data_IF_480855492174
#
_entry.id   IF_480855492174
#
_cell.length_a   1.000
_cell.length_b   1.000
_cell.length_c   1.000
_cell.angle_alpha   90.00
_cell.angle_beta   90.00
_cell.angle_gamma   90.00
#
_symmetry.space_group_name_H-M   'P 1'
#
loop_
_entity.id
_entity.type
_entity.pdbx_description
1 polymer ?
#
# COMPACT_ATOMS: atom_id res chain seq x y z
N UNK A 1 17.48 63.04 -15.24
CA UNK A 1 16.53 64.38 -15.64
C UNK A 1 15.79 64.58 -16.50
N UNK A 2 14.87 64.97 -16.99
CA UNK A 2 14.13 65.79 -16.66
C UNK A 2 13.14 64.88 -15.09
N UNK A 3 12.73 65.06 -14.01
CA UNK A 3 12.16 66.17 -13.55
C UNK A 3 10.29 66.52 -13.87
N UNK A 4 8.73 66.47 -13.00
CA UNK A 4 8.95 66.47 -11.39
C UNK A 4 7.80 66.23 -11.65
N UNK A 5 6.74 65.48 -10.54
CA UNK A 5 5.94 66.05 -9.70
C UNK A 5 4.67 64.76 -9.63
N UNK A 6 3.99 65.27 -8.17
CA UNK A 6 4.43 64.93 -7.00
C UNK A 6 2.48 65.02 -5.80
N UNK A 7 2.35 63.82 -5.35
CA UNK A 7 1.46 63.99 -4.11
C UNK A 7 1.34 62.67 -3.71
N UNK A 8 2.28 62.16 -2.51
CA UNK A 8 1.75 62.54 -1.29
C UNK A 8 0.27 61.98 -0.69
N UNK A 9 -0.27 61.30 0.31
CA UNK A 9 0.78 60.92 1.64
C UNK A 9 0.66 59.81 2.44
N UNK A 10 1.51 59.22 3.05
CA UNK A 10 1.88 58.82 4.27
C UNK A 10 0.42 58.01 4.90
N UNK A 11 0.50 56.82 6.02
CA UNK A 11 1.80 56.54 6.54
C UNK A 11 2.05 55.16 6.44
N UNK A 12 2.93 54.28 6.97
CA UNK A 12 4.29 54.40 8.09
C UNK A 12 3.81 53.45 9.19
N UNK A 13 4.59 51.98 9.19
CA UNK A 13 4.97 51.06 10.19
C UNK A 13 6.08 50.35 9.95
N UNK A 14 7.44 50.32 10.11
CA UNK A 14 8.37 49.46 9.48
C UNK A 14 8.26 48.78 11.32
N UNK A 15 8.44 47.48 10.88
CA UNK A 15 8.75 46.48 12.31
C UNK A 15 9.54 45.68 11.62
N UNK A 16 10.42 45.07 12.25
CA UNK A 16 11.28 43.58 11.74
C UNK A 16 10.74 42.62 12.35
N UNK A 17 10.71 41.42 11.60
CA UNK A 17 10.56 39.78 12.37
C UNK A 17 11.67 39.47 11.83
N UNK A 18 12.39 39.22 13.00
CA UNK A 18 13.57 38.68 12.77
C UNK A 18 13.30 36.97 11.94
N UNK A 19 14.20 36.18 11.16
CA UNK A 19 14.55 35.12 11.12
C UNK A 19 14.46 34.12 11.98
N UNK A 20 13.25 33.59 13.17
CA UNK A 20 13.11 32.70 13.93
C UNK A 20 13.74 31.53 13.24
N UNK A 21 14.42 31.12 13.59
CA UNK A 21 14.88 29.35 13.36
C UNK A 21 13.31 28.59 13.91
N UNK A 22 13.31 27.50 12.84
CA UNK A 22 12.09 26.58 13.18
C UNK A 22 12.92 25.55 14.08
N UNK A 23 12.85 26.28 15.50
CA UNK A 23 13.17 24.91 16.53
C UNK A 23 11.28 23.89 16.00
N UNK A 24 11.65 22.72 15.85
CA UNK A 24 10.48 21.79 15.78
C UNK A 24 10.21 21.51 17.03
N UNK A 25 9.01 22.07 17.30
CA UNK A 25 8.68 21.35 19.04
C UNK A 25 7.73 20.37 18.60
N UNK A 26 8.96 19.20 19.21
CA UNK A 26 8.81 17.59 19.65
C UNK A 26 7.05 16.98 20.16
N UNK A 27 6.35 18.54 20.79
CA UNK A 27 5.55 17.75 21.87
C UNK A 27 4.51 17.33 21.34
N UNK A 28 3.63 17.10 20.25
CA UNK A 28 2.11 16.78 19.69
C UNK A 28 2.18 15.68 18.56
N UNK A 29 2.62 15.36 18.95
CA UNK A 29 3.04 13.83 18.08
C UNK A 29 3.03 12.68 19.05
N UNK A 30 2.12 11.93 19.60
CA UNK A 30 2.08 11.44 20.59
C UNK A 30 2.50 9.77 19.75
N UNK A 31 3.26 9.36 19.34
CA UNK A 31 3.64 8.23 18.20
C UNK A 31 3.92 7.11 19.87
N UNK A 32 2.93 6.06 20.05
CA UNK A 32 3.42 5.37 20.27
C UNK A 32 4.05 4.68 20.07
N UNK A 33 5.87 4.84 19.88
CA UNK A 33 6.55 3.60 19.67
C UNK A 33 6.69 2.21 21.05
N UNK A 34 6.53 1.16 20.46
CA UNK A 34 6.98 0.02 21.67
C UNK A 34 8.31 0.32 21.88
N UNK A 35 8.28 0.46 22.86
CA UNK A 35 9.67 0.43 23.73
C UNK A 35 9.72 -1.37 24.15
N UNK A 36 10.55 -2.08 23.70
CA UNK A 36 11.14 -3.12 24.56
C UNK A 36 11.97 -2.42 25.58
N UNK A 37 11.81 -2.93 26.73
CA UNK A 37 12.26 -2.84 28.13
C UNK A 37 13.16 -3.86 28.17
N UNK A 38 14.09 -3.75 28.40
CA UNK A 38 15.25 -4.83 29.12
C UNK A 38 14.50 -5.83 29.89
N UNK A 39 14.83 -7.11 29.62
CA UNK A 39 14.92 -8.54 30.72
C UNK A 39 16.10 -8.26 31.71
N UNK A 40 15.41 -8.03 33.38
CA UNK A 40 16.48 -8.16 34.16
C UNK A 40 16.13 -9.20 35.21
N UNK A 41 16.55 -10.12 35.55
CA UNK A 41 16.27 -11.07 36.50
C UNK A 41 16.23 -10.51 37.70
N UNK A 42 15.30 -10.73 38.51
CA UNK A 42 15.81 -11.23 40.08
C UNK A 42 14.81 -11.69 40.98
N UNK A 43 15.14 -12.85 41.58
CA UNK A 43 14.33 -13.72 42.09
C UNK A 43 13.65 -13.28 43.08
N UNK A 44 12.09 -14.06 43.32
CA UNK A 44 11.86 -14.12 45.19
C UNK A 44 11.06 -12.94 45.46
N UNK A 45 9.56 -13.00 45.96
CA UNK A 45 9.08 -12.88 47.43
C UNK A 45 7.57 -13.07 47.21
N UNK A 46 7.04 -13.78 48.10
CA UNK A 46 5.62 -13.84 47.91
C UNK A 46 4.52 -12.62 48.49
N UNK A 47 3.12 -12.64 48.68
CA UNK A 47 2.28 -11.92 49.03
C UNK A 47 2.49 -10.65 48.69
N UNK A 48 0.97 -9.71 48.59
CA UNK A 48 -0.35 -10.21 48.60
C UNK A 48 -1.61 -9.13 47.85
N UNK A 49 -2.77 -9.05 47.86
CA UNK A 49 -3.63 -8.26 47.46
C UNK A 49 -3.55 -6.67 47.23
N UNK A 50 -4.04 -6.24 46.45
CA UNK A 50 -4.47 -4.37 46.40
C UNK A 50 -5.03 -3.88 45.09
N UNK A 51 -6.62 -3.73 44.49
CA UNK A 51 -6.93 -2.95 43.78
C UNK A 51 -6.18 -1.80 42.93
N UNK A 52 -6.79 -2.19 41.66
CA UNK A 52 -7.47 -0.81 40.51
C UNK A 52 -7.29 -1.49 39.10
N UNK A 53 -8.21 -2.31 38.94
CA UNK A 53 -8.81 -2.52 37.55
C UNK A 53 -10.20 -2.10 37.68
N UNK A 54 -10.43 -0.75 37.91
CA UNK A 54 -11.36 -0.01 37.23
C UNK A 54 -10.87 0.53 35.38
N UNK A 55 -11.49 0.57 34.72
CA UNK A 55 -11.76 1.28 33.50
C UNK A 55 -10.78 0.33 31.95
N UNK A 56 -11.26 -0.87 31.72
CA UNK A 56 -11.34 -1.34 30.63
C UNK A 56 -12.98 -1.96 30.24
N UNK A 57 -13.82 -1.33 30.17
CA UNK A 57 -15.02 -2.15 29.98
C UNK A 57 -14.80 -3.06 28.36
N UNK A 58 -14.44 -4.19 29.24
CA UNK A 58 -14.78 -5.37 28.36
C UNK A 58 -16.58 -5.20 27.93
N UNK A 59 -16.77 -4.52 26.42
CA UNK A 59 -18.08 -4.67 26.09
C UNK A 59 -18.67 -6.20 25.79
N UNK A 60 -18.83 -6.87 26.86
CA UNK A 60 -19.71 -8.93 26.08
C UNK A 60 -21.03 -8.26 25.61
N UNK A 61 -20.68 -8.41 24.26
CA UNK A 61 -22.27 -8.19 23.24
C UNK A 61 -22.93 -9.20 24.15
N UNK A 62 -23.91 -8.83 24.95
CA UNK A 62 -24.95 -9.57 25.17
C UNK A 62 -25.81 -10.28 24.31
N UNK A 63 -25.63 -11.29 24.31
CA UNK A 63 -26.95 -12.44 23.00
C UNK A 63 -28.11 -11.52 22.86
N UNK A 64 -28.95 -11.23 22.09
CA UNK A 64 -30.29 -10.32 21.95
C UNK A 64 -31.10 -11.32 22.73
N UNK A 65 -31.85 -11.13 23.78
CA UNK A 65 -32.32 -12.47 24.19
C UNK A 65 -33.62 -12.15 23.66
N UNK A 66 -33.55 -13.56 23.37
CA UNK A 66 -35.34 -14.34 22.22
C UNK A 66 -35.91 -13.82 23.55
N UNK A 67 -37.28 -13.71 23.73
CA UNK A 67 -38.07 -13.26 24.91
C UNK A 67 -38.71 -14.94 25.23
N UNK A 68 -39.00 -14.38 26.59
CA UNK A 68 -38.78 -15.54 27.80
C UNK A 68 -40.60 -15.85 27.42
N UNK A 69 -40.59 -17.33 26.79
CA UNK A 69 -41.75 -18.02 26.80
C UNK A 69 -42.03 -18.91 27.86
N UNK A 70 -42.81 -17.99 29.10
CA UNK A 70 -42.63 -19.07 30.41
C UNK A 70 -43.47 -20.29 30.00
N UNK A 71 -43.44 -21.70 29.72
CA UNK A 71 -43.50 -22.79 30.31
C UNK A 71 -43.19 -23.66 31.10
N UNK A 72 -43.74 -23.64 32.50
CA UNK A 72 -43.84 -24.89 33.16
C UNK A 72 -42.68 -25.67 33.60
N UNK A 73 -42.50 -25.61 34.52
CA UNK A 73 -40.80 -26.08 35.36
C UNK A 73 -40.21 -25.21 36.46
N UNK A 74 -40.44 -25.23 37.44
CA UNK A 74 -39.54 -24.20 38.28
C UNK A 74 -38.08 -24.31 38.03
N UNK A 75 -37.83 -25.57 37.83
CA UNK A 75 -35.96 -25.85 37.39
C UNK A 75 -35.69 -26.00 35.67
N UNK A 76 -36.68 -25.93 35.10
CA UNK A 76 -36.31 -25.42 33.47
C UNK A 76 -35.21 -24.79 33.01
N UNK A 77 -35.30 -23.28 33.72
CA UNK A 77 -34.40 -22.36 33.79
C UNK A 77 -32.66 -22.77 34.37
N UNK A 78 -32.98 -23.93 35.18
CA UNK A 78 -31.58 -24.54 35.75
C UNK A 78 -30.67 -25.00 34.97
N UNK A 79 -31.71 -26.16 34.42
CA UNK A 79 -31.23 -27.02 33.21
C UNK A 79 -30.55 -26.20 32.16
N UNK A 80 -31.90 -25.36 31.58
CA UNK A 80 -30.73 -24.46 30.35
C UNK A 80 -29.55 -23.38 30.89
N UNK A 81 -29.37 -23.12 31.32
CA UNK A 81 -28.28 -22.56 32.58
C UNK A 81 -26.96 -23.23 32.39
N UNK A 82 -27.10 -23.95 32.99
CA UNK A 82 -26.12 -25.79 33.07
C UNK A 82 -25.87 -25.44 31.84
N UNK A 83 -26.39 -25.86 30.87
CA UNK A 83 -26.33 -26.01 29.11
C UNK A 83 -25.39 -24.91 28.43
N UNK A 84 -25.79 -23.72 28.80
CA UNK A 84 -25.25 -22.47 28.39
C UNK A 84 -24.18 -22.65 29.30
N UNK A 85 -23.63 -22.60 30.50
CA UNK A 85 -22.46 -22.73 31.03
C UNK A 85 -21.43 -23.67 30.76
N UNK A 86 -22.32 -25.16 30.23
CA UNK A 86 -21.36 -26.33 29.66
C UNK A 86 -20.92 -25.64 28.20
N UNK A 87 -21.42 -24.89 27.40
CA UNK A 87 -21.17 -24.63 26.28
C UNK A 87 -19.93 -23.64 26.46
N UNK A 88 -19.91 -22.80 27.36
CA UNK A 88 -19.41 -21.75 27.71
C UNK A 88 -17.54 -22.45 28.33
N UNK A 89 -17.64 -23.17 29.20
CA UNK A 89 -16.56 -24.29 29.36
C UNK A 89 -16.06 -24.78 28.11
N UNK A 90 -16.49 -25.53 27.05
CA UNK A 90 -15.92 -26.30 25.91
C UNK A 90 -15.49 -25.15 25.36
N UNK A 91 -15.93 -23.90 25.01
CA UNK A 91 -15.53 -22.68 24.27
C UNK A 91 -13.95 -22.31 25.10
N UNK A 92 -14.05 -22.39 26.27
CA UNK A 92 -13.06 -21.86 27.07
C UNK A 92 -12.00 -23.18 26.83
N UNK A 93 -12.22 -23.94 26.66
CA UNK A 93 -11.21 -25.06 26.85
C UNK A 93 -10.88 -25.27 25.49
N UNK A 94 -11.91 -24.56 24.61
CA UNK A 94 -10.93 -25.15 23.25
C UNK A 94 -9.67 -23.70 22.96
N UNK A 95 -10.48 -22.37 23.59
CA UNK A 95 -9.77 -21.61 23.25
C UNK A 95 -7.96 -21.71 24.12
N UNK A 96 -8.05 -22.31 25.38
CA UNK A 96 -6.86 -22.29 26.13
C UNK A 96 -6.16 -23.44 25.38
N UNK A 97 -6.66 -24.57 24.78
CA UNK A 97 -5.94 -25.69 24.00
C UNK A 97 -5.29 -25.29 22.79
N UNK A 98 -5.88 -23.96 21.88
CA UNK A 98 -5.58 -23.41 21.31
C UNK A 98 -4.07 -22.30 21.53
N UNK A 99 -4.15 -22.05 22.23
CA UNK A 99 -3.23 -20.86 23.13
C UNK A 99 -2.27 -21.90 23.18
N UNK A 100 -2.15 -22.63 24.20
CA UNK A 100 -1.42 -23.92 24.68
C UNK A 100 -0.70 -24.56 23.47
N UNK A 101 -1.59 -25.02 22.80
CA UNK A 101 -0.28 -25.11 21.19
C UNK A 101 0.07 -23.86 20.65
N UNK A 102 -0.26 -22.51 20.79
CA UNK A 102 0.49 -21.60 19.59
C UNK A 102 1.99 -21.28 20.44
N UNK A 103 2.02 -21.48 22.05
CA UNK A 103 3.14 -21.58 23.27
C UNK A 103 3.71 -22.65 23.18
N UNK A 104 3.39 -23.79 22.59
CA UNK A 104 4.21 -25.15 22.26
C UNK A 104 5.11 -24.84 20.96
N UNK A 105 4.77 -24.18 19.78
CA UNK A 105 5.28 -24.18 18.61
C UNK A 105 6.29 -22.90 19.13
N UNK A 106 5.88 -21.65 19.46
CA UNK A 106 7.02 -20.71 19.70
C UNK A 106 8.22 -21.40 20.90
N UNK A 107 7.97 -22.11 21.63
CA UNK A 107 8.52 -22.70 22.41
C UNK A 107 9.77 -23.74 21.62
N UNK A 108 8.96 -24.29 20.58
CA UNK A 108 9.57 -25.21 19.70
C UNK A 108 10.74 -24.38 19.06
N UNK A 109 10.11 -23.48 18.42
CA UNK A 109 11.15 -22.40 17.59
C UNK A 109 12.65 -21.87 18.23
N UNK A 110 11.96 -21.39 19.57
CA UNK A 110 13.06 -21.07 20.30
C UNK A 110 14.27 -21.89 20.71
N UNK A 111 13.67 -23.17 21.40
CA UNK A 111 14.69 -24.36 21.37
C UNK A 111 15.63 -24.42 19.67
N UNK A 112 15.07 -24.80 18.68
CA UNK A 112 15.56 -25.13 17.31
C UNK A 112 16.86 -23.59 17.53
N UNK A 113 15.99 -22.51 17.34
CA UNK A 113 17.20 -21.30 17.42
C UNK A 113 18.26 -21.65 18.50
N UNK A 114 17.95 -21.53 19.86
CA UNK A 114 19.16 -21.68 20.19
C UNK A 114 20.15 -23.34 19.67
N UNK A 115 19.46 -24.01 19.46
CA UNK A 115 20.78 -25.23 19.02
C UNK A 115 21.46 -24.87 17.87
N UNK A 116 21.36 -23.85 17.31
CA UNK A 116 21.05 -23.45 15.67
C UNK A 116 21.02 -24.62 14.82
N UNK A 117 19.90 -25.36 14.64
CA UNK A 117 19.09 -26.53 14.10
C UNK A 117 18.42 -25.75 13.24
N UNK A 118 19.05 -24.95 12.21
CA UNK A 118 17.81 -24.24 10.76
C UNK A 118 16.88 -25.25 10.02
N UNK A 119 17.06 -26.26 9.74
CA UNK A 119 16.25 -26.83 9.04
C UNK A 119 14.86 -27.07 9.80
N UNK A 120 15.46 -27.50 11.40
CA UNK A 120 13.95 -27.67 12.24
C UNK A 120 13.20 -26.95 12.25
N UNK A 121 14.01 -25.54 12.23
CA UNK A 121 13.08 -24.30 12.54
C UNK A 121 12.55 -24.09 11.77
N UNK A 122 12.55 -24.08 10.27
CA UNK A 122 12.14 -24.24 8.87
C UNK A 122 10.26 -25.29 9.00
N UNK A 123 11.08 -26.16 9.65
CA UNK A 123 10.00 -26.97 9.84
C UNK A 123 8.87 -26.74 10.43
N UNK A 124 9.25 -26.16 11.77
CA UNK A 124 8.29 -25.46 12.89
C UNK A 124 7.31 -24.60 11.97
N UNK A 125 7.92 -23.77 11.36
CA UNK A 125 6.92 -22.79 10.28
C UNK A 125 6.18 -23.26 9.23
N UNK A 126 6.81 -24.52 8.59
CA UNK A 126 6.29 -25.11 7.55
C UNK A 126 4.79 -25.90 8.51
N UNK A 127 5.40 -26.16 9.40
CA UNK A 127 3.82 -27.63 9.83
C UNK A 127 2.71 -26.05 10.07
N UNK A 128 2.97 -24.67 10.38
CA UNK A 128 2.06 -23.55 11.09
C UNK A 128 1.65 -22.87 9.36
N UNK A 129 2.47 -22.77 8.59
CA UNK A 129 2.02 -22.51 7.41
C UNK A 129 1.01 -23.00 6.74
N UNK A 130 1.44 -24.77 6.80
CA UNK A 130 0.10 -25.89 5.67
C UNK A 130 -1.24 -25.94 6.78
N UNK A 131 -1.03 -25.59 7.99
CA UNK A 131 -2.56 -25.39 8.86
C UNK A 131 -3.33 -24.19 8.56
N UNK A 132 -2.28 -23.00 8.28
CA UNK A 132 -2.79 -21.94 7.83
C UNK A 132 -3.66 -21.90 6.23
N UNK A 133 -3.06 -22.47 5.16
CA UNK A 133 -3.91 -22.92 4.18
C UNK A 133 -4.84 -23.97 4.09
N UNK A 134 -5.00 -24.87 5.00
CA UNK A 134 -6.14 -25.31 5.27
C UNK A 134 -7.38 -24.56 5.91
N UNK A 135 -6.93 -23.86 7.06
CA UNK A 135 -8.02 -23.16 7.90
C UNK A 135 -8.04 -21.94 6.39
N UNK A 136 -7.85 -21.60 5.60
CA UNK A 136 -7.79 -20.89 4.53
C UNK A 136 -8.11 -19.22 5.18
N UNK A 137 -7.79 -18.95 6.16
CA UNK A 137 -7.73 -17.53 6.44
C UNK A 137 -6.44 -17.34 7.73
N UNK A 138 -5.65 -16.10 7.44
CA UNK A 138 -4.71 -15.75 8.08
C UNK A 138 -4.83 -14.64 9.42
N UNK A 139 -4.32 -15.16 10.48
CA UNK A 139 -4.33 -14.38 11.62
C UNK A 139 -3.04 -13.12 11.82
N UNK A 140 -3.43 -12.51 12.68
CA UNK A 140 -2.19 -11.78 13.15
C UNK A 140 -1.23 -12.38 14.16
N UNK A 141 -1.53 -12.73 14.47
CA UNK A 141 -0.95 -14.08 15.82
C UNK A 141 0.14 -15.12 14.33
N UNK A 142 -0.87 -15.72 13.46
CA UNK A 142 0.27 -16.27 12.42
C UNK A 142 1.11 -15.63 12.02
N UNK A 143 0.30 -14.15 11.40
CA UNK A 143 1.99 -13.38 10.48
C UNK A 143 2.93 -13.44 11.38
N UNK A 144 2.66 -12.75 12.56
CA UNK A 144 4.01 -12.34 13.70
C UNK A 144 4.78 -14.17 14.01
N UNK A 145 3.87 -15.00 13.99
CA UNK A 145 5.10 -16.45 13.99
C UNK A 145 5.46 -16.68 13.08
N UNK A 146 5.17 -16.21 12.13
CA UNK A 146 6.10 -16.19 11.02
C UNK A 146 7.43 -15.83 10.45
N UNK A 147 6.60 -14.06 10.93
CA UNK A 147 7.63 -13.43 10.47
C UNK A 147 8.86 -13.28 11.82
N UNK A 148 8.71 -13.65 12.71
CA UNK A 148 9.54 -14.02 13.98
C UNK A 148 10.79 -15.29 13.61
N UNK A 149 9.65 -16.36 13.34
CA UNK A 149 10.60 -17.39 12.82
C UNK A 149 11.50 -17.22 11.65
N UNK A 150 10.85 -16.52 10.41
CA UNK A 150 12.04 -15.79 9.56
C UNK A 150 12.87 -14.55 9.85
N UNK A 151 12.95 -13.83 10.52
CA UNK A 151 13.82 -13.23 11.41
C UNK A 151 15.01 -13.55 12.25
N UNK A 152 14.35 -14.51 13.24
CA UNK A 152 15.61 -15.36 13.81
C UNK A 152 16.56 -16.07 12.87
N UNK A 153 15.77 -16.60 12.11
CA UNK A 153 16.61 -17.49 10.74
C UNK A 153 17.46 -16.57 10.20
N UNK A 154 17.18 -15.49 9.66
CA UNK A 154 17.74 -14.81 8.73
C UNK A 154 18.75 -14.37 9.38
N UNK A 155 18.70 -13.75 11.05
CA UNK A 155 19.78 -13.71 11.96
C UNK A 155 20.86 -14.47 12.13
N UNK A 156 20.14 -15.58 12.19
CA UNK A 156 21.69 -16.67 12.42
C UNK A 156 22.00 -16.76 10.90
N UNK A 157 21.27 -16.90 10.21
CA UNK A 157 22.22 -17.01 8.66
C UNK A 157 23.15 -16.12 8.64
N UNK A 158 22.86 -14.83 9.30
CA UNK A 158 24.06 -13.55 8.84
C UNK A 158 25.25 -13.65 9.55
N UNK A 159 24.90 -14.33 10.66
CA UNK A 159 26.50 -14.65 11.87
C UNK A 159 27.13 -15.31 10.94
N UNK A 160 26.24 -16.86 10.00
CA UNK A 160 27.26 -17.54 9.64
C UNK A 160 27.28 -17.45 8.21
N UNK A 161 27.07 -16.17 7.64
CA UNK A 161 27.63 -15.46 6.24
C UNK A 161 29.70 -15.33 7.03
N UNK A 162 29.63 -15.00 7.86
CA UNK A 162 31.27 -14.23 8.32
C UNK A 162 32.19 -15.54 8.30
N UNK A 163 31.58 -16.54 8.53
CA UNK A 163 32.34 -17.99 8.15
C UNK A 163 32.29 -18.67 7.43
N UNK A 164 33.32 -18.69 6.19
CA UNK A 164 34.12 -19.12 4.94
C UNK A 164 33.22 -20.60 5.02
N UNK A 165 33.97 -21.07 6.44
CA UNK A 165 33.34 -23.22 6.62
C UNK A 165 32.20 -23.07 6.78
N UNK A 166 30.98 -22.22 7.51
CA UNK A 166 30.13 -22.56 7.54
C UNK A 166 29.44 -22.14 6.41
N UNK A 167 29.47 -21.43 5.59
CA UNK A 167 28.82 -20.85 3.93
C UNK A 167 28.86 -21.90 3.14
N UNK A 168 30.05 -22.49 3.25
CA UNK A 168 29.95 -23.82 2.39
C UNK A 168 29.60 -25.21 2.87
N UNK A 169 28.66 -25.12 4.19
CA UNK A 169 28.06 -26.11 5.27
C UNK A 169 27.19 -26.75 4.32
N UNK A 170 26.87 -28.76 4.16
CA UNK A 170 26.07 -28.79 4.11
C UNK A 170 24.61 -28.76 4.49
N UNK A 171 24.71 -28.16 6.07
CA UNK A 171 23.10 -27.07 6.82
C UNK A 171 22.67 -26.18 6.21
N UNK A 172 23.99 -25.34 5.58
CA UNK A 172 23.24 -24.10 4.71
C UNK A 172 22.31 -24.59 3.54
N UNK A 173 23.18 -25.43 2.59
CA UNK A 173 22.17 -25.86 1.63
C UNK A 173 21.32 -26.78 1.67
N UNK A 174 21.44 -27.53 2.83
CA UNK A 174 19.58 -28.03 3.25
C UNK A 174 18.96 -27.21 3.63
N UNK A 175 19.34 -25.96 4.21
CA UNK A 175 18.14 -24.67 4.74
C UNK A 175 17.99 -24.25 3.89
N UNK A 176 18.67 -23.50 2.65
CA UNK A 176 17.96 -23.21 1.70
C UNK A 176 16.70 -23.67 0.70
N UNK A 177 17.09 -25.07 0.87
CA UNK A 177 16.49 -26.03 -0.12
C UNK A 177 14.69 -26.32 0.84
N UNK A 178 14.83 -26.58 2.19
CA UNK A 178 14.01 -26.52 3.14
C UNK A 178 13.09 -25.02 2.73
N UNK A 179 13.78 -23.61 2.91
CA UNK A 179 13.00 -22.84 2.97
C UNK A 179 12.31 -22.42 1.25
N UNK A 180 12.85 -23.20 0.62
CA UNK A 180 12.74 -22.91 -1.01
C UNK A 180 11.37 -23.88 -1.34
N UNK A 181 11.12 -25.03 -0.38
CA UNK A 181 9.93 -25.21 -0.74
C UNK A 181 9.33 -24.99 0.43
N UNK A 182 9.23 -24.52 1.61
CA UNK A 182 8.18 -24.05 2.20
C UNK A 182 7.84 -22.32 1.31
N UNK A 183 8.67 -21.34 1.38
CA UNK A 183 8.44 -20.37 0.55
C UNK A 183 7.25 -20.47 -0.52
N UNK A 184 7.73 -21.82 -1.49
CA UNK A 184 6.55 -22.10 -2.45
C UNK A 184 5.06 -22.59 -2.07
N UNK A 185 4.73 -22.95 -0.72
CA UNK A 185 4.02 -23.20 -0.03
C UNK A 185 2.94 -22.39 0.28
N UNK A 186 3.66 -20.99 0.71
CA UNK A 186 3.15 -20.21 1.40
C UNK A 186 2.61 -19.27 0.98
N UNK A 187 1.39 -18.49 1.74
CA UNK A 187 0.93 -17.59 1.33
C UNK A 187 0.72 -16.19 1.90
N UNK A 188 1.00 -14.98 1.02
CA UNK A 188 1.49 -14.16 1.54
C UNK A 188 0.10 -13.16 1.79
N UNK A 189 0.38 -12.83 3.24
CA UNK A 189 -0.41 -11.98 3.64
C UNK A 189 -0.35 -10.33 4.22
N UNK A 190 0.18 -10.62 5.99
CA UNK A 190 0.74 -9.34 6.44
C UNK A 190 1.84 -8.83 5.97
N UNK A 191 2.05 -7.64 6.74
CA UNK A 191 3.29 -6.89 5.93
C UNK A 191 4.61 -7.16 7.10
N UNK A 192 4.68 -7.84 8.11
CA UNK A 192 5.74 -8.19 8.72
C UNK A 192 5.93 -9.74 7.86
N UNK A 193 5.16 -10.69 7.71
CA UNK A 193 5.82 -12.05 7.08
C UNK A 193 6.08 -11.35 6.03
N UNK A 194 5.87 -10.45 4.41
CA UNK A 194 6.38 -9.61 3.68
C UNK A 194 7.56 -9.35 3.58
N UNK A 195 8.02 -8.50 5.02
CA UNK A 195 9.30 -7.64 5.07
C UNK A 195 10.24 -8.61 6.00
N UNK A 196 9.79 -9.40 6.48
CA UNK A 196 11.23 -10.71 6.98
C UNK A 196 11.05 -11.04 5.78
N UNK A 197 10.21 -11.75 4.86
CA UNK A 197 10.50 -12.86 3.73
C UNK A 197 11.49 -11.82 2.86
N UNK A 198 11.39 -10.34 2.68
CA UNK A 198 12.62 -9.65 1.70
C UNK A 198 13.68 -9.35 2.42
N UNK A 199 13.99 -9.26 3.62
CA UNK A 199 15.46 -9.39 4.44
C UNK A 199 15.42 -11.13 4.16
N UNK A 200 14.78 -11.90 4.02
CA UNK A 200 15.82 -13.59 4.42
C UNK A 200 16.21 -13.60 2.86
N UNK A 201 14.94 -13.69 2.41
CA UNK A 201 15.54 -13.45 0.61
C UNK A 201 17.28 -12.40 0.23
N UNK A 202 16.92 -11.59 0.58
CA UNK A 202 18.29 -10.52 0.51
C UNK A 202 19.64 -11.57 1.96
N UNK A 203 19.76 -12.02 2.36
CA UNK A 203 20.56 -12.96 2.82
C UNK A 203 20.92 -14.20 2.42
N UNK A 204 19.63 -14.43 1.43
CA UNK A 204 19.65 -15.88 0.91
C UNK A 204 20.85 -15.79 -0.83
N UNK A 205 20.44 -14.04 -1.38
CA UNK A 205 21.13 -13.74 -2.20
C UNK A 205 22.79 -13.42 -2.08
N UNK A 206 23.10 -12.76 -1.20
CA UNK A 206 24.09 -12.58 -0.50
C UNK A 206 24.68 -14.05 -0.18
N UNK A 207 24.21 -14.85 0.34
CA UNK A 207 24.65 -16.23 0.56
C UNK A 207 25.37 -16.81 -1.08
N UNK A 208 24.06 -16.88 -1.82
CA UNK A 208 24.72 -17.37 -3.02
C UNK A 208 25.98 -16.88 -3.47
N UNK A 209 26.16 -15.39 -3.56
CA UNK A 209 27.39 -14.81 -3.97
C UNK A 209 28.67 -15.14 -2.99
N UNK A 210 28.55 -15.54 -1.91
CA UNK A 210 29.96 -15.69 -1.24
C UNK A 210 29.88 -17.12 -1.23
N UNK A 211 29.04 -18.07 -1.53
CA UNK A 211 29.50 -19.61 -1.85
C UNK A 211 30.25 -19.69 -2.52
N UNK A 212 31.27 -20.88 -2.21
CA UNK A 212 32.05 -21.81 -3.76
C UNK A 212 31.09 -22.24 -5.12
N UNK A 213 31.24 -22.12 -6.12
CA UNK A 213 30.11 -22.70 -6.76
C UNK A 213 30.52 -24.13 -7.03
N UNK A 214 29.25 -24.92 -6.88
CA UNK A 214 29.03 -26.22 -7.45
C UNK A 214 27.91 -26.46 -8.42
N UNK A 215 27.71 -27.92 -7.84
CA UNK A 215 26.74 -28.72 -8.86
C UNK A 215 25.31 -28.47 -8.44
N UNK A 216 24.78 -27.87 -7.83
CA UNK A 216 23.88 -26.79 -7.37
C UNK A 216 23.63 -25.53 -7.79
N UNK A 217 24.61 -24.99 -8.05
CA UNK A 217 24.42 -23.63 -8.50
C UNK A 217 23.51 -23.20 -9.07
N UNK A 218 23.25 -23.64 -10.64
CA UNK A 218 22.22 -23.38 -11.53
C UNK A 218 20.84 -23.19 -10.99
N UNK A 219 20.57 -24.44 -10.17
CA UNK A 219 19.16 -24.64 -9.65
C UNK A 219 18.78 -23.71 -8.33
N UNK A 220 19.75 -23.02 -7.33
CA UNK A 220 19.58 -22.27 -6.42
C UNK A 220 19.55 -20.82 -7.22
N UNK A 221 20.29 -20.64 -8.60
CA UNK A 221 19.75 -19.37 -8.89
C UNK A 221 18.21 -19.35 -9.85
N UNK A 222 17.73 -20.61 -10.36
CA UNK A 222 16.33 -20.46 -10.77
C UNK A 222 15.57 -20.08 -9.57
N UNK A 223 15.98 -20.74 -8.73
CA UNK A 223 15.02 -21.03 -6.99
C UNK A 223 15.10 -19.09 -7.19
N UNK A 224 16.17 -18.73 -6.66
CA UNK A 224 16.39 -17.44 -6.50
C UNK A 224 15.50 -16.46 -7.23
N UNK A 225 15.56 -16.14 -8.63
CA UNK A 225 14.71 -15.66 -9.27
C UNK A 225 13.32 -16.07 -9.20
N UNK A 226 13.05 -16.84 -9.07
CA UNK A 226 11.61 -17.25 -8.56
C UNK A 226 11.11 -16.78 -7.06
N UNK A 227 11.61 -16.47 -6.46
CA UNK A 227 11.66 -15.71 -5.29
C UNK A 227 11.95 -14.60 -5.72
N UNK A 228 12.50 -13.67 -6.24
CA UNK A 228 12.14 -12.42 -6.81
C UNK A 228 11.30 -12.27 -7.38
N UNK A 229 10.64 -12.89 -8.58
CA UNK A 229 9.45 -12.91 -9.45
C UNK A 229 8.17 -12.91 -8.13
N UNK A 230 8.14 -14.06 -7.15
CA UNK A 230 7.25 -13.90 -6.22
C UNK A 230 6.95 -12.60 -5.34
N UNK A 231 8.25 -12.23 -4.76
CA UNK A 231 8.52 -11.13 -4.02
C UNK A 231 7.92 -9.73 -4.57
N UNK A 232 8.23 -9.57 -5.93
CA UNK A 232 7.83 -8.18 -7.18
C UNK A 232 6.13 -8.67 -6.81
N UNK A 233 5.31 -9.73 -6.22
CA UNK A 233 4.09 -9.66 -6.18
C UNK A 233 3.58 -8.80 -4.65
N UNK A 234 4.39 -9.20 -3.53
CA UNK A 234 4.32 -8.96 -2.47
C UNK A 234 3.88 -6.79 -1.93
N UNK A 235 5.59 -6.80 -2.89
CA UNK A 235 5.53 -5.09 -2.39
C UNK A 235 5.45 -4.09 -3.64
N UNK A 236 5.26 -3.58 -3.50
CA UNK A 236 4.93 -2.52 -4.94
C UNK A 236 6.19 -2.00 -5.28
N UNK A 237 7.07 -1.79 -4.33
CA UNK A 237 8.18 -1.62 -4.49
C UNK A 237 9.26 -2.46 -3.51
N UNK A 238 9.83 -3.31 -4.18
CA UNK A 238 10.18 -4.41 -3.13
C UNK A 238 11.88 -3.91 -3.09
N UNK A 239 12.43 -3.54 -4.09
CA UNK A 239 13.86 -3.42 -3.46
C UNK A 239 14.05 -1.55 -2.59
N UNK A 240 12.79 -0.80 -2.77
CA UNK A 240 13.04 0.47 -2.32
C UNK A 240 12.47 -0.27 -0.61
N UNK A 241 11.95 -1.03 -0.69
CA UNK A 241 11.45 -1.53 0.87
C UNK A 241 12.57 -2.49 1.77
N UNK A 242 13.27 -3.56 0.49
CA UNK A 242 14.67 -3.73 0.97
C UNK A 242 15.57 -2.68 2.00
N UNK A 243 15.76 -1.41 1.09
CA UNK A 243 16.56 -0.84 1.45
C UNK A 243 16.79 0.11 2.49
N UNK A 244 15.27 0.72 2.54
CA UNK A 244 14.72 0.97 3.71
C UNK A 244 14.92 0.42 4.94
N UNK A 245 14.61 -0.83 4.98
CA UNK A 245 14.47 -2.46 5.92
C UNK A 245 16.29 -1.84 6.47
N UNK A 246 17.39 -2.10 5.59
CA UNK A 246 18.81 -2.35 5.73
C UNK A 246 19.17 -1.00 6.45
N UNK A 247 18.83 0.07 6.32
CA UNK A 247 18.80 1.87 6.81
C UNK A 247 18.32 1.24 8.22
N UNK A 248 17.24 1.58 8.39
CA UNK A 248 16.64 0.89 9.52
C UNK A 248 17.47 0.80 10.66
N UNK A 249 17.50 -1.23 10.21
CA UNK A 249 18.65 -1.90 10.95
C UNK A 249 19.68 -1.22 11.58
N UNK A 250 20.35 -1.03 10.64
CA UNK A 250 22.06 -0.15 10.87
C UNK A 250 21.66 1.33 11.66
N UNK A 251 20.41 1.57 11.43
CA UNK A 251 20.28 3.09 12.41
C UNK A 251 20.27 3.02 13.73
N UNK A 252 19.59 1.61 14.37
CA UNK A 252 19.13 0.71 14.96
C UNK A 252 20.09 0.28 15.47
N UNK A 253 21.07 -0.60 15.36
CA UNK A 253 22.39 -0.99 15.52
C UNK A 253 23.87 0.39 15.51
N UNK A 254 22.91 1.68 15.03
CA UNK A 254 24.57 2.78 15.79
C UNK A 254 24.73 2.94 17.16
N UNK A 255 25.66 2.78 17.20
CA UNK A 255 26.43 3.37 18.66
C UNK A 255 26.34 4.44 19.19
N UNK A 256 25.33 4.82 19.36
CA UNK A 256 24.86 6.38 20.31
C UNK A 256 23.41 6.45 19.66
N UNK A 257 23.29 7.97 19.82
CA UNK A 257 21.84 8.08 19.66
C UNK A 257 21.52 8.21 17.91
N UNK A 258 20.22 7.36 17.85
CA UNK A 258 19.68 6.84 16.60
C UNK A 258 19.95 8.70 15.56
N UNK A 259 19.26 9.62 16.05
CA UNK A 259 19.30 10.78 15.29
C UNK A 259 21.22 11.22 14.84
N UNK A 260 21.49 10.97 15.57
CA UNK A 260 23.59 10.96 14.71
C UNK A 260 23.68 10.37 13.85
N UNK A 261 23.19 8.78 13.15
CA UNK A 261 23.07 7.86 12.52
C UNK A 261 23.13 8.70 11.01
N UNK A 262 23.72 9.12 10.02
CA UNK A 262 24.05 9.57 8.67
C UNK A 262 23.10 8.44 7.43
N UNK A 263 21.63 8.78 7.00
CA UNK A 263 21.04 7.81 6.64
C UNK A 263 21.51 8.57 4.96
N UNK A 264 21.46 7.80 4.62
CA UNK A 264 21.46 8.25 2.39
C UNK A 264 20.39 7.45 1.93
N UNK A 265 19.17 6.90 2.31
CA UNK A 265 18.19 6.78 1.99
C UNK A 265 17.35 7.90 1.09
N UNK A 266 17.13 7.38 -0.13
CA UNK A 266 16.25 8.67 -0.77
C UNK A 266 14.97 8.81 -0.14
N UNK A 267 14.37 9.68 0.55
CA UNK A 267 12.82 9.68 0.81
C UNK A 267 12.11 10.30 0.13
N UNK A 268 11.17 9.41 -0.81
CA UNK A 268 10.44 9.87 -1.77
C UNK A 268 9.42 10.98 -0.95
N UNK A 269 8.94 12.15 -1.89
CA UNK A 269 8.06 13.17 -1.58
C UNK A 269 7.56 13.01 -2.78
N UNK A 270 5.71 12.61 -2.83
CA UNK A 270 5.24 12.81 -3.95
C UNK A 270 3.76 13.52 -3.80
N UNK A 271 3.23 14.12 -4.96
CA UNK A 271 2.34 14.91 -4.91
C UNK A 271 0.89 14.31 -5.04
N UNK A 272 0.10 14.51 -4.50
CA UNK A 272 -1.77 13.94 -4.85
C UNK A 272 -1.94 14.19 -5.94
N UNK A 273 -1.84 13.57 -7.20
CA UNK A 273 -1.84 13.98 -8.29
C UNK A 273 -1.64 14.87 -9.10
N UNK A 274 -0.53 15.82 -9.38
CA UNK A 274 0.60 16.47 -9.68
C UNK A 274 -0.34 17.29 -11.35
N UNK A 275 -0.90 16.63 -11.73
CA UNK A 275 -1.72 17.23 -12.89
C UNK A 275 -2.65 17.85 -12.18
N UNK A 276 -3.79 17.51 -11.91
CA UNK A 276 -5.08 17.80 -11.15
C UNK A 276 -4.63 18.93 -10.37
N UNK A 277 -3.44 18.91 -9.45
CA UNK A 277 -3.01 19.78 -8.14
C UNK A 277 -2.77 21.08 -9.50
N UNK A 278 -1.99 21.59 -10.56
CA UNK A 278 -1.86 22.33 -11.42
C UNK A 278 -3.11 22.85 -12.42
N UNK A 279 -3.75 22.53 -12.45
CA UNK A 279 -5.41 22.59 -12.82
C UNK A 279 -6.18 23.55 -11.68
N UNK A 280 -5.52 22.46 -11.01
CA UNK A 280 -6.69 23.33 -9.58
C UNK A 280 -6.13 24.81 -9.13
N UNK A 281 -5.05 24.87 -9.32
CA UNK A 281 -4.10 26.03 -8.58
C UNK A 281 -4.05 26.88 -9.80
N UNK A 282 -4.19 26.89 -11.21
CA UNK A 282 -4.20 27.52 -12.50
C UNK A 282 -6.07 28.20 -12.04
N UNK A 283 -6.62 27.47 -12.35
CA UNK A 283 -8.22 27.67 -12.01
C UNK A 283 -9.01 28.19 -10.85
N UNK A 284 -7.56 28.01 -9.65
CA UNK A 284 -8.52 28.58 -8.24
C UNK A 284 -9.84 27.95 -8.19
N UNK A 285 -9.76 26.34 -8.23
CA UNK A 285 -10.56 25.82 -7.94
C UNK A 285 -10.19 25.04 -6.68
N UNK A 286 -11.61 25.32 -5.63
CA UNK A 286 -11.25 25.45 -3.88
C UNK A 286 -11.53 23.61 -3.87
N UNK A 287 -12.71 23.08 -4.57
CA UNK A 287 -13.40 21.79 -4.14
C UNK A 287 -12.47 21.34 -4.61
N UNK A 288 -11.69 21.09 -6.40
CA UNK A 288 -10.92 20.34 -6.95
C UNK A 288 -9.41 20.78 -5.80
N UNK A 289 -9.08 21.91 -5.43
CA UNK A 289 -7.83 21.63 -4.44
C UNK A 289 -7.68 21.17 -3.52
N UNK A 290 -9.12 20.73 -2.64
CA UNK A 290 -9.27 20.19 -1.69
C UNK A 290 -8.67 19.10 -1.34
N UNK A 291 -9.89 18.08 -2.97
CA UNK A 291 -9.38 16.57 -3.06
C UNK A 291 -8.39 16.59 -3.34
N UNK A 292 -7.18 16.93 -3.80
CA UNK A 292 -5.67 16.86 -4.18
C UNK A 292 -4.61 17.52 -3.26
N UNK A 293 -5.26 17.95 -2.36
CA UNK A 293 -4.54 18.47 -0.94
C UNK A 293 -4.16 19.35 -1.04
N UNK A 294 -4.24 20.34 -1.55
CA UNK A 294 -3.89 22.28 -2.12
C UNK A 294 -4.32 22.84 -0.47
N UNK A 295 -5.16 22.28 0.26
CA UNK A 295 -5.69 22.99 1.21
C UNK A 295 -5.54 22.07 1.93
N UNK A 296 -5.49 22.62 3.52
CA UNK A 296 -5.36 22.22 5.00
C UNK A 296 -6.01 21.53 5.03
N UNK A 297 -6.31 20.11 5.91
CA UNK A 297 -7.09 19.31 5.83
C UNK A 297 -6.78 18.22 7.35
N UNK A 298 -7.42 17.57 7.99
CA UNK A 298 -7.16 16.91 9.23
C UNK A 298 -6.28 15.67 8.30
N UNK A 299 -6.85 15.38 7.43
CA UNK A 299 -6.47 13.86 7.07
C UNK A 299 -6.09 13.91 5.57
N UNK A 300 -5.14 13.21 4.74
CA UNK A 300 -5.18 13.28 3.15
C UNK A 300 -6.10 12.80 2.71
N UNK A 301 -6.30 13.79 1.45
CA UNK A 301 -7.29 13.30 0.83
C UNK A 301 -7.14 13.01 -0.29
N UNK A 302 -8.27 11.87 -0.87
CA UNK A 302 -7.17 10.35 -2.02
C UNK A 302 -8.76 10.57 -2.93
N UNK A 303 -8.13 11.53 -3.85
CA UNK A 303 -8.54 11.84 -5.23
C UNK A 303 -9.48 10.66 -5.91
N UNK A 304 -8.67 9.47 -5.52
CA UNK A 304 -9.28 8.58 -6.44
C UNK A 304 -10.16 7.79 -5.60
N UNK A 305 -9.75 7.79 -4.37
CA UNK A 305 -10.79 7.23 -3.56
C UNK A 305 -12.60 7.40 -3.60
N UNK A 306 -12.43 9.04 -3.95
CA UNK A 306 -13.62 10.11 -3.96
C UNK A 306 -14.46 9.60 -5.66
N UNK A 307 -13.03 10.00 -6.55
CA UNK A 307 -13.87 9.52 -7.97
C UNK A 307 -14.49 7.92 -7.99
N UNK A 308 -13.95 7.36 -7.37
CA UNK A 308 -14.59 5.16 -7.68
C UNK A 308 -15.36 5.37 -7.09
N UNK A 309 -15.72 6.04 -5.21
CA UNK A 309 -16.84 6.06 -4.87
C UNK A 309 -18.20 6.91 -5.90
N UNK A 310 -17.55 7.82 -6.43
CA UNK A 310 -18.57 8.51 -7.88
C UNK A 310 -19.13 7.87 -8.49
N UNK A 311 -18.38 7.28 -8.71
CA UNK A 311 -18.44 5.80 -10.21
C UNK A 311 -19.35 5.52 -9.52
N UNK A 312 -19.00 4.32 -8.50
CA UNK A 312 -20.16 3.47 -7.55
C UNK A 312 -21.39 4.18 -7.29
N UNK A 313 -21.31 5.32 -7.30
CA UNK A 313 -23.06 5.58 -6.51
C UNK A 313 -23.24 5.91 -8.59
N UNK A 314 -22.64 6.78 -9.35
CA UNK A 314 -23.60 6.55 -10.78
C UNK A 314 -24.11 5.04 -11.15
N UNK A 315 -23.13 4.08 -10.88
CA UNK A 315 -23.64 2.86 -10.85
C UNK A 315 -24.75 2.28 -10.61
N UNK A 316 -25.05 2.02 -9.38
CA UNK A 316 -25.70 1.83 -8.14
C UNK A 316 -27.35 2.90 -8.56
N UNK A 317 -27.09 4.11 -9.44
CA UNK A 317 -28.40 4.58 -9.80
C UNK A 317 -28.93 4.45 -11.32
N UNK A 318 -28.14 3.61 -12.46
CA UNK A 318 -28.02 3.27 -13.69
C UNK A 318 -28.87 1.73 -13.32
N UNK A 319 -28.02 1.27 -12.21
CA UNK A 319 -28.92 -0.12 -11.59
C UNK A 319 -30.37 -0.12 -11.60
N UNK A 320 -30.85 1.17 -10.64
CA UNK A 320 -32.32 0.93 -10.85
C UNK A 320 -33.02 1.68 -11.94
N UNK A 321 -32.40 2.25 -13.22
CA UNK A 321 -33.31 1.61 -14.04
C UNK A 321 -32.41 2.94 -15.17
N UNK A 322 -32.80 3.32 -16.19
CA UNK A 322 -31.83 3.56 -17.48
C UNK A 322 -31.55 2.90 -19.02
N UNK A 323 -30.63 3.53 -19.65
CA UNK A 323 -30.50 3.38 -20.64
C UNK A 323 -29.18 2.24 -20.66
N UNK A 324 -28.58 2.14 -19.74
CA UNK A 324 -27.62 2.04 -19.15
C UNK A 324 -27.60 0.08 -18.02
N UNK A 325 -29.21 0.16 -17.87
CA UNK A 325 -29.53 -0.86 -16.41
C UNK A 325 -28.77 -1.64 -16.60
N UNK A 326 -29.17 -2.77 -18.08
CA UNK A 326 -28.42 -4.12 -18.07
C UNK A 326 -27.05 -3.86 -18.18
N UNK A 327 -26.23 -3.24 -18.47
CA UNK A 327 -24.85 -3.46 -18.52
C UNK A 327 -24.45 -3.38 -17.30
N UNK A 328 -25.29 -2.47 -16.42
CA UNK A 328 -24.73 -1.87 -15.07
C UNK A 328 -25.13 -2.95 -14.04
N UNK A 329 -26.12 -3.84 -14.14
CA UNK A 329 -26.59 -5.14 -13.56
C UNK A 329 -25.94 -6.33 -13.97
N UNK A 330 -25.29 -6.59 -15.39
CA UNK A 330 -24.40 -7.23 -15.48
C UNK A 330 -23.16 -7.33 -15.31
N UNK A 331 -22.44 -6.21 -14.57
CA UNK A 331 -20.92 -5.43 -14.13
C UNK A 331 -21.20 -6.00 -12.59
N UNK A 332 -22.52 -5.70 -12.09
CA UNK A 332 -22.52 -6.28 -10.74
C UNK A 332 -22.38 -7.54 -10.68
N UNK A 333 -22.56 -7.99 -11.08
CA UNK A 333 -22.69 -10.12 -11.40
C UNK A 333 -20.98 -10.07 -11.47
N UNK A 334 -20.63 -9.72 -12.28
CA UNK A 334 -19.00 -9.86 -12.09
C UNK A 334 -18.27 -9.31 -11.14
N UNK A 335 -18.97 -7.98 -10.85
CA UNK A 335 -18.10 -7.17 -9.78
C UNK A 335 -19.47 -7.07 -8.66
N UNK A 336 -19.50 -7.65 -7.56
CA UNK A 336 -20.08 -7.48 -6.21
C UNK A 336 -19.81 -6.12 -5.44
N UNK A 337 -18.80 -6.07 -5.28
CA UNK A 337 -18.04 -5.31 -4.48
C UNK A 337 -18.05 -3.76 -5.46
N UNK A 338 -18.14 -2.51 -4.57
CA UNK A 338 -17.52 -1.40 -5.22
C UNK A 338 -16.54 -1.33 -6.26
N UNK A 339 -16.44 -0.95 -7.46
CA UNK A 339 -15.83 0.71 -7.43
C UNK A 339 -14.32 -0.09 -7.18
N UNK A 340 -13.01 -0.57 -7.32
CA UNK A 340 -12.02 -0.72 -6.38
C UNK A 340 -11.24 0.27 -7.06
N UNK A 341 -10.80 1.42 -6.59
CA UNK A 341 -9.38 2.44 -6.45
C UNK A 341 -8.34 2.55 -7.78
N UNK A 342 -8.02 1.00 -7.75
CA UNK A 342 -6.81 0.52 -8.21
C UNK A 342 -7.19 0.74 -9.82
N UNK A 343 -8.45 -0.10 -10.28
CA UNK A 343 -9.38 0.37 -11.70
C UNK A 343 -9.13 1.49 -11.71
N UNK A 344 -9.47 2.89 -11.23
CA UNK A 344 -10.08 3.59 -12.08
C UNK A 344 -8.53 4.41 -11.72
N UNK A 345 -7.72 4.43 -10.74
CA UNK A 345 -6.62 5.00 -10.35
C UNK A 345 -5.55 5.61 -12.05
N UNK A 346 -5.30 4.60 -12.99
CA UNK A 346 -4.48 4.71 -13.90
C UNK A 346 -5.62 5.70 -14.71
N UNK A 347 -6.77 5.71 -15.09
CA UNK A 347 -7.40 6.12 -16.32
C UNK A 347 -7.66 8.19 -15.45
N UNK A 348 -7.94 7.98 -14.61
CA UNK A 348 -7.73 9.56 -13.68
C UNK A 348 -6.77 10.21 -14.02
N UNK A 349 -5.29 9.20 -13.85
CA UNK A 349 -3.99 10.05 -13.75
C UNK A 349 -3.73 10.45 -15.17
N UNK A 350 -4.24 9.33 -16.24
CA UNK A 350 -3.61 9.69 -17.45
C UNK A 350 -5.19 11.01 -18.11
N UNK A 351 -5.90 11.03 -17.59
CA UNK A 351 -6.93 11.62 -17.91
C UNK A 351 -6.61 13.74 -18.46
N UNK A 352 -5.53 13.89 -17.15
CA UNK A 352 -4.91 15.05 -17.05
C UNK A 352 -4.14 15.21 -17.78
N UNK A 353 -3.11 14.30 -18.68
CA UNK A 353 -2.68 14.78 -20.02
C UNK A 353 -3.18 13.82 -21.12
N UNK A 354 -4.34 14.27 -21.73
CA UNK A 354 -5.26 13.78 -22.56
C UNK A 354 -5.47 12.41 -22.82
N UNK A 355 -5.19 11.43 -22.35
CA UNK A 355 -5.95 10.51 -22.50
C UNK A 355 -7.59 10.36 -23.42
N UNK A 356 -7.52 9.77 -24.53
CA UNK A 356 -9.14 9.28 -24.81
C UNK A 356 -9.71 8.47 -23.98
N UNK A 357 -11.27 8.33 -24.72
CA UNK A 357 -12.14 7.49 -24.29
C UNK A 357 -11.57 5.87 -24.58
N UNK A 358 -11.11 5.85 -25.66
CA UNK A 358 -10.47 4.85 -26.38
C UNK A 358 -9.16 3.96 -25.46
N UNK A 359 -8.31 4.78 -25.05
CA UNK A 359 -7.13 4.81 -24.05
C UNK A 359 -7.73 4.64 -22.73
N UNK A 360 -8.44 4.85 -21.90
CA UNK A 360 -9.09 5.26 -21.30
C UNK A 360 -9.83 3.60 -20.37
N UNK A 361 -10.71 3.20 -21.84
CA UNK A 361 -11.38 2.09 -21.65
C UNK A 361 -10.16 1.13 -22.03
N UNK A 362 -8.79 1.47 -22.66
CA UNK A 362 -8.29 0.28 -22.82
C UNK A 362 -7.37 -0.29 -21.34
N UNK A 363 -7.36 0.89 -20.78
CA UNK A 363 -6.90 0.83 -19.16
C UNK A 363 -7.94 -0.48 -18.43
N UNK A 364 -8.85 0.57 -18.19
CA UNK A 364 -9.69 0.02 -17.45
C UNK A 364 -9.87 -1.47 -17.80
N UNK A 365 -10.16 -1.78 -18.94
CA UNK A 365 -10.04 -3.68 -19.70
C UNK A 365 -8.90 -4.26 -18.70
N UNK A 366 -7.66 -3.49 -19.28
CA UNK A 366 -6.44 -4.21 -18.49
C UNK A 366 -6.66 -4.38 -16.95
N UNK A 367 -7.48 -3.93 -16.21
CA UNK A 367 -7.39 -3.26 -14.45
C UNK A 367 -8.04 -4.50 -14.59
N UNK A 368 -9.59 -4.82 -15.12
CA UNK A 368 -10.34 -5.93 -15.52
C UNK A 368 -10.34 -7.08 -15.20
N UNK A 369 -9.29 -7.23 -16.21
CA UNK A 369 -8.41 -8.39 -16.79
C UNK A 369 -7.44 -8.40 -15.02
N UNK A 370 -6.90 -7.96 -14.52
CA UNK A 370 -6.67 -8.24 -13.38
C UNK A 370 -6.57 -8.46 -12.07
N UNK A 371 -8.30 -8.69 -12.18
CA UNK A 371 -9.55 -8.77 -11.42
C UNK A 371 -9.94 -10.12 -11.56
N UNK A 372 -9.33 -11.18 -12.57
CA UNK A 372 -10.15 -12.24 -12.80
C UNK A 372 -11.43 -11.75 -13.88
N UNK A 373 -12.13 -10.64 -14.14
CA UNK A 373 -13.05 -10.24 -14.85
C UNK A 373 -12.85 -10.46 -16.67
N UNK A 374 -12.48 -11.69 -16.81
CA UNK A 374 -11.87 -11.70 -18.57
C UNK A 374 -12.88 -11.96 -19.18
N UNK A 375 -14.16 -12.12 -19.89
CA UNK A 375 -15.18 -12.73 -20.89
C UNK A 375 -15.13 -11.45 -22.01
N UNK A 376 -16.23 -11.77 -22.55
CA UNK A 376 -16.50 -11.30 -23.79
C UNK A 376 -17.18 -9.73 -23.72
N UNK A 377 -17.70 -9.60 -22.18
CA UNK A 377 -18.48 -8.21 -21.80
C UNK A 377 -17.33 -7.43 -21.24
N UNK A 378 -16.36 -8.02 -21.43
CA UNK A 378 -14.96 -7.05 -20.52
C UNK A 378 -14.71 -5.29 -20.97
N UNK A 379 -14.62 -5.66 -22.27
CA UNK A 379 -14.56 -4.46 -23.07
C UNK A 379 -16.16 -3.47 -23.10
N UNK A 380 -17.19 -3.68 -22.91
CA UNK A 380 -18.37 -3.22 -22.73
C UNK A 380 -18.25 -2.61 -21.02
N UNK A 381 -18.08 -3.41 -20.53
CA UNK A 381 -17.39 -3.17 -19.11
C UNK A 381 -16.91 -1.89 -18.82
N UNK A 382 -15.48 -2.01 -19.52
CA UNK A 382 -14.57 -1.40 -19.58
C UNK A 382 -14.95 0.35 -20.71
N UNK A 383 -15.94 -0.24 -21.34
CA UNK A 383 -16.30 1.25 -22.10
C UNK A 383 -17.69 2.02 -20.94
N UNK A 384 -18.16 1.44 -20.48
CA UNK A 384 -19.17 1.91 -19.49
C UNK A 384 -18.59 2.66 -18.08
N UNK A 385 -17.60 1.86 -17.67
CA UNK A 385 -16.73 2.62 -16.53
C UNK A 385 -15.98 3.88 -16.70
N UNK A 386 -15.81 3.68 -17.97
CA UNK A 386 -14.95 5.04 -19.09
C UNK A 386 -15.63 6.22 -18.77
N UNK A 387 -17.05 5.88 -18.76
CA UNK A 387 -17.73 6.82 -19.80
C UNK A 387 -18.65 7.59 -18.25
N UNK A 388 -18.69 6.37 -17.05
CA UNK A 388 -19.02 6.94 -15.62
C UNK A 388 -17.32 7.77 -14.97
N UNK A 389 -16.42 7.42 -14.82
CA UNK A 389 -14.82 7.80 -14.18
C UNK A 389 -14.75 9.00 -15.07
N UNK A 390 -15.29 9.58 -16.08
CA UNK A 390 -15.33 10.92 -17.11
C UNK A 390 -16.35 11.55 -16.48
N UNK A 391 -17.28 11.29 -16.22
CA UNK A 391 -18.97 11.90 -16.06
C UNK A 391 -18.23 12.35 -14.42
N UNK A 392 -17.36 11.78 -13.46
CA UNK A 392 -17.47 11.43 -12.09
C UNK A 392 -16.36 12.68 -11.55
N UNK A 393 -15.68 12.70 -12.53
CA UNK A 393 -13.97 13.54 -13.03
C UNK A 393 -14.67 14.76 -13.34
N UNK A 394 -15.14 15.12 -13.99
CA UNK A 394 -16.09 16.58 -14.80
C UNK A 394 -17.14 17.12 -13.50
N UNK A 395 -17.88 16.35 -12.91
CA UNK A 395 -18.67 16.40 -11.47
C UNK A 395 -17.68 17.14 -10.17
N UNK A 396 -16.11 16.15 -10.40
CA UNK A 396 -15.54 16.57 -8.93
C UNK A 396 -14.58 17.88 -9.76
N UNK A 397 -14.22 18.19 -10.63
CA UNK A 397 -12.97 18.90 -11.06
C UNK A 397 -13.39 19.75 -12.58
N UNK A 398 -14.83 20.71 -11.95
CA UNK A 398 -15.48 21.44 -13.50
C UNK A 398 -14.40 22.48 -13.66
N UNK A 399 -13.98 23.26 -12.61
CA UNK A 399 -12.88 24.22 -13.49
C UNK A 399 -11.91 23.59 -13.96
N UNK A 400 -11.37 22.83 -13.51
CA UNK A 400 -10.26 21.67 -14.43
C UNK A 400 -10.23 21.19 -15.61
N UNK A 401 -11.38 21.02 -15.67
CA UNK A 401 -11.93 20.09 -17.20
C UNK A 401 -11.81 21.02 -18.19
N UNK A 402 -13.07 22.10 -17.74
CA UNK A 402 -13.11 23.57 -18.91
C UNK A 402 -11.90 24.20 -18.95
N UNK A 403 -10.72 24.44 -18.22
CA UNK A 403 -9.48 25.25 -18.33
C UNK A 403 -8.98 23.71 -19.82
N UNK A 404 -8.84 22.38 -19.20
CA UNK A 404 -8.33 21.15 -20.11
C UNK A 404 -9.06 21.94 -21.70
N UNK A 405 -10.50 21.62 -21.66
CA UNK A 405 -11.09 22.33 -22.98
C UNK A 405 -10.56 23.31 -23.71
N UNK A 406 -10.48 24.58 -22.90
CA UNK A 406 -9.82 25.82 -23.71
C UNK A 406 -8.74 25.44 -23.73
N UNK A 407 -7.66 24.88 -23.31
CA UNK A 407 -6.48 24.61 -23.84
C UNK A 407 -6.23 23.77 -24.95
N UNK A 408 -7.43 23.02 -25.14
CA UNK A 408 -7.28 21.91 -26.36
C UNK A 408 -8.24 23.03 -27.50
N UNK A 409 -8.93 23.98 -27.37
CA UNK A 409 -9.34 25.03 -28.27
C UNK A 409 -8.83 25.72 -28.80
N UNK A 410 -7.32 26.24 -27.76
CA UNK A 410 -6.37 27.14 -28.12
C UNK A 410 -5.43 26.70 -29.31
N UNK A 411 -5.01 25.19 -28.76
CA UNK A 411 -4.18 24.27 -29.51
C UNK A 411 -5.16 23.93 -30.92
N UNK A 412 -6.32 23.61 -31.24
CA UNK A 412 -7.08 23.86 -32.48
C UNK A 412 -7.08 25.61 -32.86
N UNK A 413 -7.35 26.26 -32.48
CA UNK A 413 -6.57 26.96 -33.41
C UNK A 413 -5.43 27.49 -33.81
N UNK A 414 -4.34 27.22 -33.31
CA UNK A 414 -3.40 27.46 -33.62
C UNK A 414 -2.72 26.83 -34.48
N UNK A 415 -3.28 24.87 -34.67
CA UNK A 415 -3.06 24.54 -36.08
C UNK A 415 -4.01 24.69 -36.99
N UNK A 416 -5.00 25.04 -36.76
CA UNK A 416 -5.46 25.86 -38.03
C UNK A 416 -4.84 26.87 -38.81
N UNK A 417 -4.15 27.46 -38.24
CA UNK A 417 -3.65 28.70 -38.62
C UNK A 417 -1.94 27.83 -39.02
N UNK A 418 -2.00 26.84 -39.47
CA UNK A 418 -0.69 26.54 -40.12
C UNK A 418 0.69 26.44 -38.78
N UNK A 419 0.34 27.04 -37.49
CA UNK A 419 1.68 27.10 -36.48
C UNK A 419 1.52 25.96 -35.53
N UNK A 420 2.52 25.77 -35.03
CA UNK A 420 2.98 24.96 -33.79
C UNK A 420 2.63 25.46 -32.55
N UNK A 421 2.09 24.87 -31.58
CA UNK A 421 1.70 25.63 -30.44
C UNK A 421 3.14 25.99 -29.88
N UNK A 422 3.36 26.61 -29.13
CA UNK A 422 4.39 27.53 -28.72
C UNK A 422 4.36 28.58 -27.02
N UNK A 423 5.03 28.11 -26.09
CA UNK A 423 5.06 29.33 -25.10
C UNK A 423 6.47 28.78 -24.25
N UNK A 424 6.28 30.09 -23.55
CA UNK A 424 7.49 29.83 -22.54
C UNK A 424 6.85 29.63 -20.92
N UNK A 425 7.74 28.74 -20.47
CA UNK A 425 7.48 28.07 -19.29
C UNK A 425 8.01 29.51 -17.85
N UNK A 426 7.26 29.29 -16.89
CA UNK A 426 7.63 30.13 -15.87
C UNK A 426 9.10 30.57 -15.49
N UNK A 427 9.76 29.78 -15.97
CA UNK A 427 11.14 29.57 -15.52
C UNK A 427 12.01 30.44 -17.07
N UNK A 428 11.23 30.92 -18.37
CA UNK A 428 11.91 31.60 -19.14
C UNK A 428 12.67 30.44 -20.28
N UNK A 429 12.08 29.09 -20.23
CA UNK A 429 12.61 27.87 -20.58
C UNK A 429 11.31 28.28 -22.37
N UNK A 430 11.70 28.52 -23.43
CA UNK A 430 10.86 28.80 -24.26
C UNK A 430 10.77 27.22 -24.66
N UNK A 431 9.27 26.62 -24.97
CA UNK A 431 8.83 25.00 -25.49
C UNK A 431 7.85 25.50 -26.89
N UNK A 432 8.11 24.88 -27.47
CA UNK A 432 8.18 24.02 -28.90
C UNK A 432 7.71 23.07 -29.28
N UNK A 433 5.57 22.51 -29.38
CA UNK A 433 5.05 21.20 -29.10
C UNK A 433 5.87 20.85 -30.96
N UNK A 434 6.76 19.61 -31.30
CA UNK A 434 7.06 19.03 -32.47
C UNK A 434 5.90 18.54 -33.02
N UNK A 435 4.82 18.79 -32.86
CA UNK A 435 4.18 17.44 -33.52
C UNK A 435 3.60 18.40 -35.09
N UNK A 436 4.57 17.63 -36.20
CA UNK A 436 4.90 18.01 -37.46
C UNK A 436 4.52 17.15 -38.29
N UNK A 437 4.13 16.90 -39.85
CA UNK A 437 4.31 16.06 -40.80
C UNK A 437 4.72 16.48 -41.55
N UNK A 438 6.17 15.87 -42.53
CA UNK A 438 6.21 16.09 -43.49
C UNK A 438 5.36 15.80 -44.62
N UNK A 439 5.19 17.02 -45.51
CA UNK A 439 4.18 16.76 -46.50
C UNK A 439 5.23 17.29 -47.27
N UNK A 440 4.92 16.66 -49.18
CA UNK A 440 5.64 17.26 -50.15
C UNK A 440 4.61 18.09 -51.09
N UNK A 441 4.76 19.22 -51.51
CA UNK A 441 3.85 19.94 -52.36
C UNK A 441 4.96 20.97 -53.41
N UNK A 442 4.45 20.82 -54.43
CA UNK A 442 5.50 21.25 -55.70
C UNK A 442 6.82 20.66 -55.26
N UNK A 443 7.01 19.48 -55.52
CA UNK A 443 8.88 19.28 -55.13
C UNK A 443 9.42 19.33 -53.63
N UNK A 444 9.11 20.45 -53.08
CA UNK A 444 9.46 20.49 -51.84
C UNK A 444 8.67 19.98 -50.25
N UNK A 445 9.07 19.54 -49.71
CA UNK A 445 9.53 18.98 -48.31
C UNK A 445 8.71 20.63 -47.14
N UNK A 446 7.57 19.80 -47.05
CA UNK A 446 6.82 21.40 -45.75
C UNK A 446 6.67 20.49 -44.95
N UNK A 447 6.57 21.18 -43.49
CA UNK A 447 6.14 20.55 -42.03
C UNK A 447 5.04 21.21 -41.74
N UNK A 448 3.59 20.69 -42.04
CA UNK A 448 2.53 20.69 -41.67
C UNK A 448 2.48 20.24 -40.49
N UNK A 449 1.73 21.14 -39.33
CA UNK A 449 1.20 21.17 -37.73
C UNK A 449 0.23 19.75 -38.20
N UNK A 450 -0.17 19.19 -36.93
CA UNK A 450 -0.66 18.03 -36.71
C UNK A 450 -2.20 18.60 -36.25
N UNK A 451 -3.01 18.81 -37.02
CA UNK A 451 -4.26 19.38 -36.45
C UNK A 451 -5.07 18.53 -35.26
N UNK A 452 -4.87 17.30 -34.94
CA UNK A 452 -5.09 16.36 -33.94
C UNK A 452 -4.10 15.13 -33.94
N UNK A 453 -3.63 15.04 -32.93
CA UNK A 453 -2.53 14.10 -32.62
C UNK A 453 -3.14 12.74 -32.78
N UNK A 454 -4.81 12.75 -32.95
CA UNK A 454 -5.56 11.99 -32.68
C UNK A 454 -6.27 11.45 -33.45
#
# INVERSE_FOLDING_TARGET
PPEAKSSKAANGYSSGLQCKSFRMDQEKWGMNWFAMEPFVSQDGLVEDYGESLENRTHMVVKPKRGGWKSTKSADAWRTMLIADLEKELKEEKRRFSIIQGNRAQHAQLIRYAIAEDLPSMISVVHQRARLINTRGRLSEEDDQFISFGFTVLQKILEHSLKDEQRVNSPEMLSTFFSFANLFDYMIFYGNDMRISSILLYNTFDRWSQVRAPDESSDEIDEILAKFERRLKKLSEEPWQTLAACMEIRDALAFPGKIEDFVSHLAVHQDGSCNGLQHYAALGRDEEGGREVNLLESEYPNDVYSSVALRVEQKRIEDEKGGPNMEIALRLRRSMPQPVPRKVIKQTVMTTVYGVTLYGAALQIKRQLKALDIDNEETAKFAQYLTHKTFASLHDAFTCSMKLKDWFRDCAKGVSDLLQTMEWVTPLGLPVVQPYVLAKEKKGKVIHVPVSTKQ
#
